data_IF_984535554874
#
_entry.id   IF_984535554874
#
_cell.length_a   1.000
_cell.length_b   1.000
_cell.length_c   1.000
_cell.angle_alpha   90.00
_cell.angle_beta   90.00
_cell.angle_gamma   90.00
#
_symmetry.space_group_name_H-M   'P 1'
#
loop_
_entity.id
_entity.type
_entity.pdbx_description
1 polymer ?
#
# COMPACT_ATOMS: atom_id res chain seq x y z
N UNK A 1 -14.92 -29.00 6.81
CA UNK A 1 -15.40 -27.42 7.73
C UNK A 1 -14.26 -26.57 7.75
N UNK A 2 -14.59 -25.86 6.63
CA UNK A 2 -12.97 -24.39 6.26
C UNK A 2 -13.20 -23.88 7.63
N UNK A 3 -11.92 -23.97 8.02
CA UNK A 3 -11.22 -22.79 9.00
C UNK A 3 -11.70 -21.53 8.53
N UNK A 4 -12.58 -21.09 8.99
CA UNK A 4 -13.06 -19.80 8.84
C UNK A 4 -11.70 -18.58 9.37
N UNK A 5 -11.15 -18.60 8.50
CA UNK A 5 -10.10 -17.64 9.07
C UNK A 5 -10.75 -15.94 9.33
N UNK A 6 -10.88 -15.82 10.52
CA UNK A 6 -11.62 -14.95 11.38
C UNK A 6 -10.66 -13.50 11.60
N UNK A 7 -10.89 -13.07 10.17
CA UNK A 7 -9.63 -11.86 9.63
C UNK A 7 -10.31 -10.90 10.75
N UNK A 8 -9.76 -10.30 11.43
CA UNK A 8 -10.19 -9.27 12.19
C UNK A 8 -9.96 -8.00 11.38
N UNK A 9 -11.16 -6.98 11.01
CA UNK A 9 -11.03 -5.91 10.34
C UNK A 9 -10.52 -4.77 11.60
N UNK A 10 -9.96 -4.68 12.26
CA UNK A 10 -9.66 -3.83 12.73
C UNK A 10 -7.87 -3.82 12.63
N UNK A 11 -7.35 -4.92 12.99
CA UNK A 11 -5.92 -5.17 12.34
C UNK A 11 -5.72 -5.03 10.71
N UNK A 12 -6.85 -5.37 9.75
CA UNK A 12 -6.82 -5.03 8.26
C UNK A 12 -6.71 -4.14 8.47
N UNK A 13 -7.03 -2.91 9.12
CA UNK A 13 -7.36 -1.34 8.80
C UNK A 13 -5.64 -0.99 9.42
N UNK A 14 -5.32 -1.45 10.33
CA UNK A 14 -3.93 -1.34 10.82
C UNK A 14 -3.00 -1.64 9.48
N UNK A 15 -3.02 -2.75 9.43
CA UNK A 15 -2.17 -3.19 8.17
C UNK A 15 -2.38 -2.19 7.10
N UNK A 16 -3.06 -2.05 6.70
CA UNK A 16 -2.91 -0.66 5.49
C UNK A 16 -3.07 0.57 5.98
N UNK A 17 -3.23 1.20 7.27
CA UNK A 17 -2.26 2.53 7.62
C UNK A 17 -1.07 2.15 7.59
N UNK A 18 -0.31 0.89 7.90
CA UNK A 18 0.89 0.86 8.13
C UNK A 18 1.36 0.89 6.78
N UNK A 19 1.45 0.21 6.04
CA UNK A 19 1.66 0.13 4.54
C UNK A 19 1.69 1.54 3.96
N UNK A 20 -0.01 1.76 4.19
CA UNK A 20 0.56 3.75 3.44
C UNK A 20 1.55 4.24 3.78
N UNK A 21 1.95 4.11 5.35
CA UNK A 21 2.74 5.14 6.25
C UNK A 21 4.20 4.97 5.39
N UNK A 22 4.67 3.56 5.29
CA UNK A 22 5.89 3.29 4.50
C UNK A 22 6.00 3.35 3.01
N UNK A 23 4.60 3.38 2.32
CA UNK A 23 4.47 4.05 0.57
C UNK A 23 4.87 5.50 1.07
N UNK A 24 4.51 6.40 2.05
CA UNK A 24 5.12 7.80 1.87
C UNK A 24 6.22 7.84 1.65
N UNK A 25 6.58 6.86 3.07
CA UNK A 25 8.28 7.79 3.60
C UNK A 25 8.75 7.56 2.40
N UNK A 26 8.47 6.12 1.88
CA UNK A 26 9.50 5.83 0.69
C UNK A 26 9.42 6.94 -0.19
N UNK A 27 8.15 7.58 -0.86
CA UNK A 27 8.20 8.27 -1.85
C UNK A 27 8.88 9.68 -0.99
N UNK A 28 9.32 10.20 -0.14
CA UNK A 28 9.42 11.66 0.19
C UNK A 28 11.28 11.20 0.40
N UNK A 29 11.83 9.52 0.70
CA UNK A 29 13.14 9.51 0.73
C UNK A 29 13.38 9.70 -0.92
N UNK A 30 12.45 9.15 -1.92
CA UNK A 30 12.84 9.17 -3.05
C UNK A 30 13.16 9.80 -3.83
N UNK A 31 11.84 11.42 -3.28
CA UNK A 31 12.32 12.92 -3.80
C UNK A 31 13.53 13.57 -3.46
N UNK A 32 13.65 13.29 -2.03
CA UNK A 32 14.94 13.86 -1.25
C UNK A 32 16.27 12.95 -2.18
N UNK A 33 16.44 11.76 -2.43
CA UNK A 33 17.18 11.25 -3.43
C UNK A 33 17.64 12.01 -5.13
N UNK A 34 16.19 12.03 -5.65
CA UNK A 34 16.08 12.54 -6.36
C UNK A 34 16.72 14.25 -6.91
N UNK A 35 16.41 15.05 -5.53
CA UNK A 35 17.32 16.44 -5.65
C UNK A 35 18.61 16.23 -4.96
N UNK A 36 18.89 15.26 -4.90
CA UNK A 36 20.82 15.21 -4.66
C UNK A 36 21.23 14.39 -5.47
N UNK A 37 20.36 13.21 -6.05
CA UNK A 37 21.88 12.83 -6.88
C UNK A 37 21.02 13.07 -8.39
N UNK A 38 19.79 13.54 -8.97
CA UNK A 38 19.32 13.77 -10.07
C UNK A 38 19.73 15.22 -10.31
N UNK A 39 19.76 15.91 -9.56
CA UNK A 39 20.35 17.46 -9.94
C UNK A 39 21.60 17.24 -9.66
N UNK A 40 22.27 16.97 -8.89
CA UNK A 40 23.49 17.05 -8.66
C UNK A 40 24.07 16.12 -9.91
N UNK A 41 24.00 15.31 -10.67
CA UNK A 41 24.54 14.51 -12.01
C UNK A 41 24.05 15.50 -12.81
N UNK A 42 23.21 16.32 -12.48
CA UNK A 42 22.71 17.63 -14.28
C UNK A 42 23.52 18.49 -13.89
N UNK A 43 24.05 18.92 -12.76
CA UNK A 43 24.32 20.34 -11.88
C UNK A 43 25.65 20.98 -12.01
N UNK A 44 27.01 19.25 -11.70
CA UNK A 44 28.28 19.43 -11.85
C UNK A 44 28.73 19.35 -12.86
N UNK A 45 28.55 19.54 -14.14
CA UNK A 45 29.18 19.42 -15.76
C UNK A 45 29.59 18.14 -15.94
N UNK A 46 29.04 16.77 -15.34
CA UNK A 46 29.54 15.49 -15.72
C UNK A 46 29.21 15.01 -16.87
N UNK A 47 29.87 15.78 -18.24
CA UNK A 47 30.12 15.17 -19.53
C UNK A 47 30.83 14.20 -19.84
N UNK A 48 30.42 12.79 -20.27
CA UNK A 48 31.03 11.72 -21.06
C UNK A 48 30.26 10.29 -20.77
N UNK A 49 30.96 8.99 -21.65
CA UNK A 49 30.50 8.44 -21.58
C UNK A 49 29.87 7.21 -20.05
N UNK A 50 30.61 7.83 -19.03
CA UNK A 50 30.65 7.55 -17.53
C UNK A 50 29.01 7.84 -16.72
N UNK A 51 28.86 9.12 -17.40
CA UNK A 51 27.51 10.17 -16.51
C UNK A 51 26.64 9.56 -17.63
N UNK A 52 26.41 8.98 -18.67
CA UNK A 52 25.02 8.37 -19.32
C UNK A 52 25.04 6.99 -18.69
N UNK A 53 25.89 6.27 -18.75
CA UNK A 53 25.60 5.14 -17.95
C UNK A 53 25.05 5.17 -16.24
N UNK A 54 25.65 6.08 -15.68
CA UNK A 54 25.19 6.31 -14.70
C UNK A 54 23.54 6.84 -14.65
N UNK A 55 23.40 7.57 -15.33
CA UNK A 55 22.14 7.97 -15.60
C UNK A 55 20.93 7.32 -16.00
N UNK A 56 21.63 6.31 -16.54
CA UNK A 56 20.57 5.08 -17.18
C UNK A 56 20.25 4.13 -16.17
N UNK A 57 21.20 3.81 -15.20
CA UNK A 57 21.24 2.69 -13.86
C UNK A 57 20.57 3.72 -12.96
N UNK A 58 20.53 4.69 -13.06
CA UNK A 58 19.37 5.62 -11.59
C UNK A 58 17.95 5.76 -12.20
N UNK A 59 18.29 6.22 -13.35
CA UNK A 59 16.59 5.77 -13.91
C UNK A 59 16.15 5.06 -14.19
N UNK A 60 16.53 3.49 -14.49
CA UNK A 60 16.28 2.60 -13.91
C UNK A 60 15.47 2.29 -12.59
N UNK A 61 16.22 2.52 -11.87
CA UNK A 61 16.64 2.47 -10.35
C UNK A 61 15.18 3.43 -9.70
N UNK A 62 14.97 4.33 -10.22
CA UNK A 62 13.89 5.27 -9.87
C UNK A 62 12.62 4.83 -10.00
N UNK A 63 12.33 4.10 -11.35
CA UNK A 63 10.76 3.57 -11.57
C UNK A 63 11.23 2.40 -11.23
N UNK A 64 12.18 1.32 -10.80
CA UNK A 64 11.52 0.27 -9.90
C UNK A 64 11.24 0.53 -8.35
N UNK A 65 11.84 1.89 -7.69
CA UNK A 65 11.27 2.45 -6.72
C UNK A 65 9.98 3.06 -6.48
N UNK A 66 9.52 3.70 -7.70
CA UNK A 66 8.21 4.09 -7.99
C UNK A 66 7.29 2.82 -8.07
N UNK A 67 7.29 1.94 -8.90
CA UNK A 67 6.90 0.89 -9.10
C UNK A 67 6.60 -0.35 -7.40
N UNK A 68 7.53 -0.40 -6.77
CA UNK A 68 7.47 -0.96 -5.39
C UNK A 68 6.57 -0.14 -4.49
N UNK A 69 6.55 1.32 -4.52
CA UNK A 69 5.79 2.61 -4.36
C UNK A 69 4.29 2.31 -4.16
N UNK A 70 3.99 2.23 -5.67
CA UNK A 70 3.06 1.90 -6.56
C UNK A 70 1.86 0.71 -5.51
N UNK A 71 2.72 -0.64 -5.57
CA UNK A 71 2.36 -1.84 -5.13
C UNK A 71 1.68 -1.68 -3.98
N UNK A 72 2.39 -0.69 -3.21
CA UNK A 72 2.42 -1.16 -1.38
C UNK A 72 1.31 0.11 -1.56
N UNK A 73 0.78 1.37 -2.06
CA UNK A 73 -0.39 1.90 -2.01
C UNK A 73 -1.64 0.73 -2.69
N UNK A 74 -1.60 0.18 -3.66
CA UNK A 74 -2.60 -0.77 -4.17
C UNK A 74 -2.72 -1.75 -3.06
N UNK A 75 -1.65 -2.28 -2.40
CA UNK A 75 -1.86 -3.55 -1.05
C UNK A 75 -2.34 -2.47 -0.11
N UNK A 76 -2.33 -1.73 0.12
CA UNK A 76 -3.20 -0.60 1.71
C UNK A 76 -4.06 -0.58 1.45
N UNK A 77 -4.61 -0.23 -0.09
CA UNK A 77 -6.33 -0.32 -0.77
C UNK A 77 -6.72 -1.59 -0.37
N UNK A 78 -6.11 -2.76 -0.80
CA UNK A 78 -6.88 -3.85 -1.01
C UNK A 78 -6.96 -4.32 0.84
N UNK A 79 -5.79 -4.02 1.26
CA UNK A 79 -6.41 -4.49 2.95
C UNK A 79 -7.52 -3.31 3.52
N UNK A 80 -7.33 -2.24 3.61
CA UNK A 80 -8.69 -1.38 3.19
C UNK A 80 -10.28 -2.14 3.11
N UNK A 81 -10.31 -2.10 1.53
CA UNK A 81 -11.46 -2.46 0.96
C UNK A 81 -11.87 -3.71 1.76
N UNK A 82 -10.60 -5.09 2.22
CA UNK A 82 -11.24 -6.55 2.68
C UNK A 82 -11.78 -5.73 4.08
N UNK A 83 -11.17 -4.94 4.90
CA UNK A 83 -11.66 -4.51 6.02
C UNK A 83 -13.05 -4.44 5.98
N UNK A 84 -13.33 -3.17 5.24
CA UNK A 84 -15.04 -2.72 5.40
C UNK A 84 -15.98 -4.07 4.45
N UNK A 85 -15.58 -5.21 3.84
CA UNK A 85 -16.16 -6.01 3.28
C UNK A 85 -16.40 -6.96 4.61
N UNK A 86 -15.46 -7.47 5.42
CA UNK A 86 -15.64 -8.05 7.02
C UNK A 86 -16.58 -7.77 7.41
N UNK A 87 -16.64 -6.44 7.97
CA UNK A 87 -17.43 -5.28 8.74
C UNK A 87 -18.99 -5.43 8.06
N UNK A 88 -19.26 -5.14 6.91
CA UNK A 88 -20.24 -5.05 6.19
C UNK A 88 -21.03 -6.94 5.95
N UNK A 89 -20.23 -7.84 6.13
CA UNK A 89 -20.96 -8.80 6.29
C UNK A 89 -20.97 -9.44 7.61
N UNK A 90 -20.39 -8.61 8.44
CA UNK A 90 -20.79 -9.37 9.82
C UNK A 90 -21.97 -8.76 10.39
N UNK A 91 -22.43 -7.07 9.88
CA UNK A 91 -23.48 -6.57 10.33
C UNK A 91 -24.43 -7.40 9.56
N UNK A 92 -24.56 -7.71 8.21
CA UNK A 92 -25.53 -8.52 7.99
C UNK A 92 -25.70 -9.34 8.39
N UNK A 93 -24.91 -10.24 9.02
CA UNK A 93 -25.21 -11.96 9.54
C UNK A 93 -25.48 -11.50 10.81
N UNK A 94 -25.14 -10.75 11.65
CA UNK A 94 -25.75 -10.31 12.67
C UNK A 94 -27.45 -9.53 13.23
N UNK A 95 -27.76 -9.40 11.66
CA UNK A 95 -28.91 -8.91 11.43
C UNK A 95 -29.74 -9.43 11.33
N UNK A 96 -29.53 -10.77 10.25
CA UNK A 96 -30.32 -11.69 9.81
C UNK A 96 -30.41 -12.63 10.92
N UNK A 97 -29.64 -13.07 12.01
CA UNK A 97 -29.65 -13.47 13.27
C UNK A 97 -30.43 -13.22 14.07
N UNK A 98 -30.66 -12.14 14.25
CA UNK A 98 -31.33 -11.03 14.90
C UNK A 98 -32.67 -11.67 14.65
N UNK A 99 -32.85 -10.78 13.26
CA UNK A 99 -34.32 -11.57 12.59
C UNK A 99 -34.72 -12.91 13.20
N UNK A 100 -34.35 -13.89 12.82
CA UNK A 100 -34.46 -15.44 13.10
C UNK A 100 -34.81 -15.45 14.43
N UNK A 101 -33.95 -14.70 15.36
CA UNK A 101 -34.59 -15.66 16.88
C UNK A 101 -35.90 -14.27 17.10
N UNK A 102 -35.87 -13.25 17.26
CA UNK A 102 -37.21 -12.69 16.95
C UNK A 102 -38.69 -13.55 16.17
N UNK A 103 -38.33 -13.88 15.11
CA UNK A 103 -39.64 -15.20 14.69
C UNK A 103 -39.35 -16.32 15.04
N UNK A 104 -38.55 -16.82 16.04
CA UNK A 104 -38.92 -18.18 16.78
C UNK A 104 -39.43 -17.69 18.58
N UNK A 105 -39.43 -16.84 18.76
CA UNK A 105 -40.36 -15.98 20.25
C UNK A 105 -41.69 -15.53 20.20
N UNK A 106 -41.72 -15.47 18.95
CA UNK A 106 -43.63 -15.63 18.88
C UNK A 106 -44.09 -16.91 17.76
#
# INVERSE_FOLDING_TARGET
>A
MSDLLRVDPVRLREAARFVADKAQAMRDRLGQLDDTIGKRLLAEGWDGTAAVKYDGSWTEWKQGAEAVIAALDESATKLAEAANLYEAQEQSNTAAVGQMWLNMDT
#
